data_IF_345399807236
#
_entry.id   IF_345399807236
#
_cell.length_a   1.000
_cell.length_b   1.000
_cell.length_c   1.000
_cell.angle_alpha   90.00
_cell.angle_beta   90.00
_cell.angle_gamma   90.00
#
_symmetry.space_group_name_H-M   'P 1'
#
loop_
_entity.id
_entity.type
_entity.pdbx_description
1 polymer ?
#
# COMPACT_ATOMS: atom_id res chain seq x y z
N UNK A 1 -15.82 18.23 41.77
CA UNK A 1 -15.94 17.83 40.48
C UNK A 1 -14.78 17.17 39.88
N UNK A 2 -15.19 15.43 40.45
CA UNK A 2 -13.80 14.91 40.58
C UNK A 2 -13.45 14.30 38.78
N UNK A 3 -12.62 14.60 38.54
CA UNK A 3 -11.81 14.35 37.43
C UNK A 3 -11.36 12.85 37.14
N UNK A 4 -12.46 12.38 36.59
CA UNK A 4 -12.44 10.74 36.01
C UNK A 4 -11.75 10.52 35.20
N UNK A 5 -10.74 9.29 35.59
CA UNK A 5 -9.12 9.47 35.25
C UNK A 5 -10.30 8.52 33.93
N UNK A 6 -10.08 8.76 32.95
CA UNK A 6 -10.32 7.47 31.98
C UNK A 6 -9.46 6.84 31.51
N UNK A 7 -9.73 5.65 32.18
CA UNK A 7 -8.83 4.53 32.09
C UNK A 7 -8.77 3.81 30.68
N UNK A 8 -7.67 2.87 30.62
CA UNK A 8 -7.53 1.76 29.31
C UNK A 8 -8.50 0.75 29.13
N UNK A 9 -9.48 0.95 28.12
CA UNK A 9 -10.35 -0.37 27.94
C UNK A 9 -10.10 -0.83 26.77
N UNK A 10 -10.71 -2.31 26.88
CA UNK A 10 -10.89 -3.16 25.89
C UNK A 10 -11.60 -3.67 25.75
N UNK A 11 -12.03 -3.82 24.78
CA UNK A 11 -13.46 -4.31 23.99
C UNK A 11 -13.17 -5.27 22.86
N UNK A 12 -13.89 -6.59 22.90
CA UNK A 12 -14.36 -7.65 22.41
C UNK A 12 -15.30 -7.76 21.32
N UNK A 13 -15.26 -6.62 19.84
CA UNK A 13 -16.17 -7.23 19.19
C UNK A 13 -15.83 -8.17 17.34
N UNK A 14 -16.96 -9.24 17.66
CA UNK A 14 -16.48 -10.22 16.53
C UNK A 14 -15.73 -10.91 16.94
N UNK A 15 -15.21 -11.48 18.12
CA UNK A 15 -13.91 -12.35 18.54
C UNK A 15 -12.43 -11.82 18.24
N UNK A 16 -12.47 -10.21 17.65
CA UNK A 16 -11.26 -9.09 17.85
C UNK A 16 -11.87 -8.40 18.59
N UNK A 17 -10.20 -8.00 19.29
CA UNK A 17 -10.07 -7.40 21.01
C UNK A 17 -10.00 -6.07 19.94
N UNK A 18 -10.34 -4.82 20.57
CA UNK A 18 -10.11 -3.25 20.67
C UNK A 18 -9.85 -2.54 21.18
N UNK A 19 -9.16 -1.68 21.70
CA UNK A 19 -7.96 -0.84 22.51
C UNK A 19 -8.57 0.49 22.64
N UNK A 20 -9.15 0.82 23.88
CA UNK A 20 -9.16 2.80 23.51
C UNK A 20 -8.82 2.75 24.97
N UNK A 21 -8.43 4.30 24.54
CA UNK A 21 -8.07 4.89 25.83
C UNK A 21 -7.90 6.43 25.99
N UNK A 22 -8.91 6.93 26.70
CA UNK A 22 -10.22 8.06 26.87
C UNK A 22 -11.29 8.07 26.06
N UNK A 23 -11.86 6.45 25.24
CA UNK A 23 -13.01 6.03 24.55
C UNK A 23 -12.42 6.64 22.84
N UNK A 24 -11.16 7.05 22.90
CA UNK A 24 -10.37 6.86 21.47
C UNK A 24 -9.92 5.44 21.17
N UNK A 25 -9.61 4.90 19.94
CA UNK A 25 -9.58 3.84 19.41
C UNK A 25 -8.27 4.01 19.94
N UNK A 26 -7.13 3.46 20.55
CA UNK A 26 -5.58 3.26 19.98
C UNK A 26 -4.42 2.34 19.32
N UNK A 27 -5.66 1.11 19.71
CA UNK A 27 -4.89 -0.19 19.26
C UNK A 27 -6.04 -1.02 18.69
N UNK A 28 -5.79 -2.34 18.12
CA UNK A 28 -6.45 -3.48 17.85
C UNK A 28 -6.04 -4.85 17.66
N UNK A 29 -6.74 -5.57 17.44
CA UNK A 29 -5.75 -6.85 17.74
C UNK A 29 -5.59 -7.70 16.33
N UNK A 30 -4.60 -8.18 16.07
CA UNK A 30 -4.69 -8.25 14.61
C UNK A 30 -5.23 -9.91 14.59
N UNK A 31 -6.22 -10.02 13.47
CA UNK A 31 -7.10 -11.28 13.19
C UNK A 31 -5.97 -12.48 13.03
N UNK A 32 -5.32 -12.18 12.78
CA UNK A 32 -4.38 -13.18 12.16
C UNK A 32 -2.70 -14.15 13.21
N UNK A 33 -2.03 -12.86 13.74
CA UNK A 33 -1.40 -13.49 14.90
C UNK A 33 -1.95 -13.13 16.20
N UNK A 34 -2.76 -12.90 16.44
CA UNK A 34 -3.65 -12.41 17.63
C UNK A 34 -3.18 -11.22 18.60
N UNK A 35 -1.81 -10.41 18.01
CA UNK A 35 -1.30 -9.72 18.80
C UNK A 35 -1.72 -8.46 18.59
N UNK A 36 -1.61 -7.68 19.84
CA UNK A 36 -2.50 -6.34 20.36
C UNK A 36 -0.95 -5.59 19.60
N UNK A 37 -1.86 -4.19 18.39
CA UNK A 37 -1.57 -3.52 17.85
C UNK A 37 -1.66 -2.09 17.74
N UNK A 38 -0.65 -1.37 17.73
CA UNK A 38 -0.87 0.23 17.39
C UNK A 38 -1.84 0.13 16.16
N UNK A 39 -2.89 1.38 16.20
CA UNK A 39 -3.29 1.39 14.46
C UNK A 39 -2.29 1.36 13.38
N UNK A 40 -1.01 2.15 13.55
CA UNK A 40 -0.32 2.53 12.94
C UNK A 40 0.62 1.13 12.07
N UNK A 41 0.33 -0.23 12.74
CA UNK A 41 0.83 -1.58 12.49
C UNK A 41 -0.31 -1.98 11.57
N UNK A 42 -1.49 -1.08 11.51
CA UNK A 42 -2.38 -1.66 9.88
C UNK A 42 -2.27 -1.15 8.78
N UNK A 43 -2.72 -1.48 7.89
CA UNK A 43 -2.37 -0.97 6.49
C UNK A 43 -4.52 0.06 6.37
N UNK A 44 -4.50 0.76 5.72
CA UNK A 44 -5.58 1.19 5.24
C UNK A 44 -6.66 0.52 4.25
N UNK A 45 -7.75 0.11 4.37
CA UNK A 45 -8.78 -0.98 3.75
C UNK A 45 -10.01 0.25 3.77
N UNK A 46 -10.72 0.41 2.43
CA UNK A 46 -11.88 0.94 2.68
C UNK A 46 -13.17 0.64 2.96
N UNK A 47 -13.17 -0.89 2.71
CA UNK A 47 -14.47 -1.54 3.57
C UNK A 47 -13.96 -1.75 4.68
N UNK A 48 -12.68 -1.45 5.68
CA UNK A 48 -12.22 -2.40 7.32
C UNK A 48 -12.78 -1.30 7.89
N UNK A 49 -13.01 -2.03 9.22
CA UNK A 49 -13.31 -1.21 10.48
C UNK A 49 -12.28 0.04 10.87
N UNK A 50 -13.25 1.05 10.93
CA UNK A 50 -12.27 2.73 11.00
C UNK A 50 -11.22 2.51 10.09
N UNK A 51 -11.49 2.08 8.63
CA UNK A 51 -10.87 2.18 7.16
C UNK A 51 -9.50 1.49 7.60
N UNK A 52 -9.52 0.67 8.63
CA UNK A 52 -8.51 -0.25 8.73
C UNK A 52 -8.49 -1.78 8.60
N UNK A 53 -7.65 -2.31 7.87
CA UNK A 53 -7.26 -3.97 7.83
C UNK A 53 -7.53 -4.73 8.95
N UNK A 54 -7.89 -5.78 9.25
CA UNK A 54 -7.92 -6.55 10.22
C UNK A 54 -6.82 -7.28 10.66
N UNK A 55 -5.61 -7.61 9.52
CA UNK A 55 -4.31 -8.07 9.70
C UNK A 55 -3.25 -6.74 9.79
N UNK A 56 -2.71 -6.88 10.79
CA UNK A 56 -1.43 -6.18 10.74
C UNK A 56 -0.18 -6.32 9.32
N UNK A 57 0.60 -5.44 9.05
CA UNK A 57 1.12 -4.91 8.10
C UNK A 57 2.01 -6.16 7.56
N UNK A 58 3.02 -6.26 9.06
CA UNK A 58 3.84 -7.88 9.10
C UNK A 58 2.95 -8.93 8.21
N UNK A 59 1.65 -9.44 8.89
CA UNK A 59 1.26 -10.67 8.28
C UNK A 59 0.46 -10.48 6.67
N UNK A 60 0.32 -9.57 6.75
CA UNK A 60 -0.13 -9.02 5.18
C UNK A 60 0.66 -9.41 4.36
N UNK A 61 2.22 -8.55 4.74
CA UNK A 61 3.25 -8.69 3.56
C UNK A 61 3.32 -10.40 3.91
N UNK A 62 3.76 -11.09 4.60
CA UNK A 62 4.01 -12.80 4.84
C UNK A 62 2.68 -13.28 3.67
N UNK A 63 1.65 -13.20 3.93
CA UNK A 63 0.79 -13.08 3.04
C UNK A 63 0.58 -13.19 1.85
N UNK A 64 0.99 -12.04 1.19
CA UNK A 64 1.83 -11.09 -0.47
C UNK A 64 2.71 -12.25 -0.75
N UNK A 65 3.79 -12.42 0.14
CA UNK A 65 4.90 -13.11 -0.18
C UNK A 65 4.30 -14.69 -0.67
N UNK A 66 3.87 -15.27 0.36
CA UNK A 66 3.15 -16.53 0.24
C UNK A 66 2.42 -16.85 -1.32
N UNK A 67 1.58 -15.71 -1.10
CA UNK A 67 0.84 -16.20 -2.72
C UNK A 67 1.50 -15.78 -4.13
N UNK A 68 2.68 -14.95 -3.62
CA UNK A 68 3.49 -14.75 -4.93
C UNK A 68 4.20 -15.92 -5.66
N UNK A 69 5.14 -16.48 -4.33
CA UNK A 69 5.72 -18.01 -4.54
C UNK A 69 4.95 -19.13 -5.13
N UNK A 70 3.50 -18.86 -4.28
CA UNK A 70 2.43 -19.91 -5.33
C UNK A 70 2.04 -20.06 -6.52
N UNK A 71 2.47 -18.67 -6.82
CA UNK A 71 1.45 -18.03 -8.35
C UNK A 71 2.47 -17.66 -9.12
N UNK A 72 3.25 -18.01 -9.33
CA UNK A 72 4.82 -17.10 -9.96
C UNK A 72 4.28 -17.14 -11.24
N UNK A 73 3.61 -18.06 -12.13
CA UNK A 73 2.86 -17.47 -13.39
C UNK A 73 1.98 -16.92 -13.78
N UNK A 74 0.63 -16.61 -12.82
CA UNK A 74 0.16 -15.57 -12.51
C UNK A 74 0.72 -14.35 -12.31
N UNK A 75 1.46 -13.94 -11.27
CA UNK A 75 2.29 -13.05 -11.18
C UNK A 75 2.81 -12.54 -12.48
N UNK A 76 3.17 -13.37 -12.98
CA UNK A 76 4.44 -12.94 -13.72
C UNK A 76 3.65 -12.78 -15.48
N UNK A 77 2.53 -12.68 -15.77
CA UNK A 77 1.59 -12.88 -16.64
C UNK A 77 0.77 -11.17 -16.43
N UNK A 78 0.48 -10.70 -15.22
CA UNK A 78 -0.20 -10.14 -14.88
C UNK A 78 1.09 -8.54 -15.07
N UNK A 79 2.02 -9.26 -14.79
CA UNK A 79 3.22 -8.09 -14.55
C UNK A 79 3.26 -7.94 -16.52
N UNK A 80 3.62 -8.99 -17.18
CA UNK A 80 3.80 -8.65 -18.89
C UNK A 80 2.78 -8.19 -19.36
N UNK A 81 1.78 -8.15 -18.66
CA UNK A 81 0.20 -7.58 -19.34
C UNK A 81 0.57 -5.95 -18.98
N UNK A 82 0.39 -5.50 -17.31
CA UNK A 82 0.99 -4.18 -17.30
C UNK A 82 1.81 -3.75 -17.91
N UNK A 83 3.19 -4.00 -18.15
CA UNK A 83 3.83 -3.65 -19.03
C UNK A 83 3.53 -3.59 -20.40
N UNK A 84 3.09 -4.15 -21.39
CA UNK A 84 2.52 -4.16 -22.35
C UNK A 84 1.61 -3.19 -22.21
N UNK A 85 0.68 -2.99 -21.47
CA UNK A 85 -0.24 -1.67 -21.47
C UNK A 85 0.49 -0.39 -21.30
N UNK A 86 1.08 -0.58 -20.18
CA UNK A 86 1.91 0.88 -19.55
C UNK A 86 3.34 1.24 -20.51
N UNK A 87 3.62 0.72 -21.39
CA UNK A 87 5.01 0.97 -22.23
C UNK A 87 5.59 2.27 -22.17
N UNK A 88 4.46 3.56 -22.10
CA UNK A 88 4.84 5.21 -22.11
C UNK A 88 5.36 5.11 -20.21
N UNK A 89 4.49 4.75 -19.39
CA UNK A 89 4.96 4.86 -18.17
C UNK A 89 6.47 4.40 -18.02
N UNK A 90 6.48 3.14 -18.45
CA UNK A 90 8.19 2.60 -18.15
C UNK A 90 9.68 3.36 -18.95
N UNK A 91 9.07 3.84 -20.19
CA UNK A 91 10.03 5.06 -20.79
C UNK A 91 10.30 6.07 -19.75
N UNK A 92 9.01 6.45 -19.28
CA UNK A 92 8.87 7.50 -17.86
C UNK A 92 9.65 7.25 -16.96
N UNK A 93 9.24 5.97 -16.34
CA UNK A 93 10.05 6.08 -15.16
C UNK A 93 11.57 5.84 -15.52
N UNK A 94 12.46 4.76 -16.73
CA UNK A 94 13.40 4.91 -17.32
C UNK A 94 14.22 6.15 -17.08
N UNK A 95 14.00 7.08 -17.82
CA UNK A 95 14.15 8.38 -18.34
C UNK A 95 14.29 8.84 -16.98
N UNK A 96 13.62 8.98 -16.00
CA UNK A 96 13.66 9.91 -14.49
C UNK A 96 14.32 9.25 -14.16
N UNK A 97 15.12 8.11 -13.77
CA UNK A 97 16.09 7.46 -13.30
C UNK A 97 17.18 7.66 -13.70
N UNK A 98 17.48 7.90 -15.20
CA UNK A 98 18.89 7.80 -15.67
C UNK A 98 18.76 9.81 -15.46
N UNK A 99 17.97 10.41 -15.59
CA UNK A 99 18.00 11.89 -14.91
C UNK A 99 18.83 12.29 -13.65
N UNK A 100 18.19 11.39 -12.76
CA UNK A 100 18.73 11.86 -11.36
C UNK A 100 20.07 10.70 -11.23
N UNK A 101 20.56 9.91 -11.99
CA UNK A 101 22.12 9.68 -12.07
C UNK A 101 22.59 10.69 -12.62
N UNK A 102 22.51 11.92 -13.24
CA UNK A 102 23.08 12.71 -14.01
C UNK A 102 22.60 13.77 -13.26
N UNK A 103 22.46 14.08 -11.67
CA UNK A 103 21.97 15.18 -11.19
C UNK A 103 21.19 16.39 -12.06
N UNK A 104 20.94 15.79 -13.14
CA UNK A 104 19.46 16.57 -14.17
C UNK A 104 18.09 16.53 -13.67
N UNK A 105 17.71 17.31 -12.65
CA UNK A 105 16.37 16.61 -11.77
C UNK A 105 15.32 17.57 -12.62
N UNK A 106 15.24 16.95 -13.74
CA UNK A 106 14.00 17.38 -14.81
C UNK A 106 13.47 16.26 -14.97
N UNK A 107 11.94 15.96 -14.00
CA UNK A 107 10.97 15.34 -14.12
C UNK A 107 10.36 15.29 -15.04
N UNK A 108 10.20 14.15 -16.57
CA UNK A 108 9.42 14.27 -17.59
C UNK A 108 8.35 13.48 -16.84
N UNK A 109 7.51 14.91 -17.34
CA UNK A 109 5.70 14.14 -16.71
C UNK A 109 5.05 13.08 -17.68
N UNK A 110 4.61 12.55 -17.29
CA UNK A 110 3.63 11.94 -18.39
C UNK A 110 3.08 12.36 -19.71
N UNK A 111 2.90 13.50 -19.83
CA UNK A 111 2.27 14.31 -21.20
C UNK A 111 3.29 14.58 -21.99
N UNK A 112 4.56 15.19 -21.63
CA UNK A 112 5.85 15.30 -22.10
C UNK A 112 6.11 14.27 -22.95
N UNK A 113 5.64 12.75 -22.61
CA UNK A 113 6.19 11.63 -22.99
C UNK A 113 5.28 11.21 -24.46
N UNK A 114 4.06 11.11 -23.47
CA UNK A 114 2.82 10.83 -24.99
C UNK A 114 3.10 11.93 -25.95
N UNK A 115 3.79 13.13 -25.95
CA UNK A 115 4.32 14.27 -27.01
C UNK A 115 5.02 13.84 -28.16
N UNK A 116 6.27 13.50 -26.69
CA UNK A 116 7.40 12.38 -27.71
C UNK A 116 7.13 11.40 -28.43
N UNK A 117 6.16 10.27 -27.52
CA UNK A 117 6.09 8.97 -28.71
C UNK A 117 4.92 9.22 -29.68
N UNK A 118 4.03 10.14 -29.82
CA UNK A 118 3.29 10.52 -30.77
C UNK A 118 4.26 11.08 -32.14
N UNK A 119 5.19 11.66 -31.85
CA UNK A 119 5.82 12.40 -33.19
C UNK A 119 6.99 11.68 -33.46
N UNK A 120 7.28 10.48 -32.35
CA UNK A 120 8.06 9.34 -33.26
C UNK A 120 7.58 8.69 -34.02
N UNK A 121 6.31 8.41 -33.51
CA UNK A 121 5.43 7.61 -34.37
C UNK A 121 4.87 8.13 -35.64
N UNK A 122 4.89 9.11 -35.79
CA UNK A 122 4.45 10.30 -37.01
C UNK A 122 5.33 10.21 -38.02
N UNK A 123 6.59 10.19 -37.29
CA UNK A 123 8.02 10.26 -38.69
C UNK A 123 9.24 8.74 -39.46
N UNK A 124 8.02 7.82 -38.89
CA UNK A 124 8.37 6.64 -39.03
C UNK A 124 7.39 5.61 -40.51
#
# INVERSE_FOLDING_TARGET
>A
MMKDTKGFEKETVRGRDRYYFNGELVGLQCTFCKKELDLSEFSKLKTGFVGLDSKCKKCNYKRGLKWKKENKKVHYTHKQKWRSQNKIHLVAYNQNARAKENDNRGNLAKVDLEILLNKATENG
#
